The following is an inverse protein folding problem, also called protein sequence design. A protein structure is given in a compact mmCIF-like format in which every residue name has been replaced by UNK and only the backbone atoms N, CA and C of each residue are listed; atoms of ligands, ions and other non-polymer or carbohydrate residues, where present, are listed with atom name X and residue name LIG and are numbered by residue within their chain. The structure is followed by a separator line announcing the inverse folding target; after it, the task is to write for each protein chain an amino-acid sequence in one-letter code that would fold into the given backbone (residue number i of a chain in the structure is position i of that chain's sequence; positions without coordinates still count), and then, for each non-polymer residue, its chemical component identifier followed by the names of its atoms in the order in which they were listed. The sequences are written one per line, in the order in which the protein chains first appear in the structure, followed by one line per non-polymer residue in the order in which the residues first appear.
data_IF_983364645161
#
_entry.id   IF_983364645161
#
_cell.length_a   1.000
_cell.length_b   1.000
_cell.length_c   1.000
_cell.angle_alpha   90.00
_cell.angle_beta   90.00
_cell.angle_gamma   90.00
#
_symmetry.space_group_name_H-M   'P 1'
#
loop_
_entity.id
_entity.type
_entity.pdbx_description
1 polymer ?
#
# COMPACT_ATOMS: atom_id res chain seq x y z
N UNK A 1 46.66 -35.95 44.62
CA UNK A 1 45.69 -34.79 44.32
C UNK A 1 45.30 -35.00 43.29
N UNK A 2 44.47 -35.63 42.71
CA UNK A 2 44.06 -35.86 41.54
C UNK A 2 42.02 -34.61 41.47
N UNK A 3 42.30 -33.81 40.67
CA UNK A 3 41.54 -32.23 40.74
C UNK A 3 40.26 -32.88 39.42
N UNK A 4 39.34 -33.50 39.95
CA UNK A 4 38.25 -33.64 38.86
C UNK A 4 37.67 -32.31 38.48
N UNK A 5 37.83 -31.96 37.27
CA UNK A 5 36.90 -30.91 36.50
C UNK A 5 36.06 -31.47 35.83
N UNK A 6 34.61 -31.50 37.02
CA UNK A 6 32.92 -31.86 35.99
C UNK A 6 33.05 -30.63 35.23
N UNK A 7 33.07 -30.79 34.07
CA UNK A 7 32.52 -29.59 32.86
C UNK A 7 30.93 -29.34 32.29
N UNK A 8 30.08 -28.94 33.35
CA UNK A 8 29.10 -28.69 33.05
C UNK A 8 27.95 -27.99 31.62
N UNK A 9 27.91 -28.92 30.89
CA UNK A 9 27.34 -28.13 29.41
C UNK A 9 26.05 -27.89 29.62
N UNK A 10 25.78 -26.94 29.85
CA UNK A 10 24.20 -25.79 29.73
C UNK A 10 23.72 -25.67 28.30
N UNK A 11 23.28 -26.95 27.74
CA UNK A 11 21.82 -26.65 26.59
C UNK A 11 21.09 -25.47 26.98
N UNK A 12 21.20 -24.38 26.05
CA UNK A 12 19.94 -23.50 25.63
C UNK A 12 19.73 -23.97 24.86
N UNK A 13 18.26 -24.93 25.43
CA UNK A 13 16.88 -24.95 24.50
C UNK A 13 16.42 -23.68 23.53
N UNK A 14 16.85 -23.02 22.84
CA UNK A 14 15.95 -22.03 21.85
C UNK A 14 15.00 -22.48 21.63
N UNK A 15 13.59 -22.40 22.27
CA UNK A 15 12.29 -22.64 21.85
C UNK A 15 12.21 -21.44 21.01
N UNK A 16 12.26 -21.91 19.67
CA UNK A 16 11.44 -21.20 18.26
C UNK A 16 9.96 -21.73 18.11
N UNK A 17 9.09 -20.77 18.75
CA UNK A 17 8.03 -20.69 18.71
C UNK A 17 7.22 -20.72 17.32
N UNK A 18 7.32 -21.42 16.84
CA UNK A 18 7.16 -21.77 15.30
C UNK A 18 5.29 -21.61 15.32
N UNK A 19 4.22 -20.99 14.83
CA UNK A 19 3.37 -20.99 15.04
C UNK A 19 2.56 -20.98 13.43
N UNK A 20 1.54 -21.80 13.79
CA UNK A 20 0.51 -22.40 12.73
C UNK A 20 0.33 -21.22 11.45
N UNK A 21 0.78 -21.29 10.49
CA UNK A 21 0.45 -20.55 9.45
C UNK A 21 -0.43 -21.19 8.04
N UNK A 22 -1.15 -20.89 7.92
CA UNK A 22 -2.54 -21.36 7.05
C UNK A 22 -2.55 -20.83 5.84
N UNK A 23 -2.52 -21.05 4.26
CA UNK A 23 -2.92 -20.61 3.30
C UNK A 23 -4.40 -20.02 2.81
N UNK A 24 -4.81 -19.00 2.04
CA UNK A 24 -6.05 -19.19 1.75
C UNK A 24 -6.21 -18.64 0.56
N UNK A 25 -6.74 -19.49 -0.04
CA UNK A 25 -6.68 -19.28 -1.81
C UNK A 25 -7.30 -18.19 -2.54
N UNK A 26 -7.29 -16.74 -2.13
CA UNK A 26 -7.58 -15.29 -2.84
C UNK A 26 -8.03 -15.20 -4.48
N UNK A 27 -8.09 -16.24 -5.08
CA UNK A 27 -8.13 -16.20 -6.22
C UNK A 27 -9.68 -15.70 -6.88
N UNK A 28 -9.40 -14.71 -8.16
CA UNK A 28 -10.82 -14.36 -9.34
C UNK A 28 -11.46 -15.98 -9.51
N UNK A 29 -12.70 -15.79 -9.51
CA UNK A 29 -13.46 -17.00 -10.03
C UNK A 29 -14.02 -17.45 -11.13
N UNK A 30 -12.63 -17.50 -11.78
CA UNK A 30 -12.66 -18.15 -13.50
C UNK A 30 -12.95 -16.82 -14.03
N UNK A 31 -12.57 -15.84 -14.06
CA UNK A 31 -13.33 -14.53 -14.91
C UNK A 31 -13.10 -14.44 -16.01
N UNK A 32 -13.59 -13.82 -17.06
CA UNK A 32 -13.32 -13.89 -19.03
C UNK A 32 -13.43 -12.59 -18.49
N UNK A 33 -11.44 -11.58 -18.80
CA UNK A 33 -11.71 -10.15 -19.48
C UNK A 33 -11.91 -10.17 -20.64
N UNK A 34 -13.33 -9.34 -20.86
CA UNK A 34 -14.02 -9.26 -22.43
C UNK A 34 -13.15 -8.95 -23.37
N UNK A 35 -12.37 -7.21 -22.37
CA UNK A 35 -12.33 -6.21 -22.97
C UNK A 35 -10.75 -5.53 -22.91
N UNK A 36 -10.12 -4.65 -23.19
CA UNK A 36 -8.72 -4.50 -22.62
C UNK A 36 -9.43 -3.44 -21.59
N UNK A 37 -8.13 -3.27 -20.84
CA UNK A 37 -8.20 -2.16 -19.75
C UNK A 37 -9.52 -2.54 -18.59
N UNK A 38 -9.48 -3.80 -17.71
CA UNK A 38 -10.17 -3.96 -17.42
C UNK A 38 -10.30 -4.54 -16.09
N UNK A 39 -11.25 -3.98 -15.50
CA UNK A 39 -10.60 -4.08 -13.65
C UNK A 39 -12.15 -4.80 -12.85
N UNK A 40 -11.29 -6.06 -12.45
CA UNK A 40 -12.53 -7.00 -11.63
C UNK A 40 -12.18 -7.27 -10.43
N UNK A 41 -13.24 -6.80 -9.94
CA UNK A 41 -13.02 -7.10 -8.30
C UNK A 41 -14.00 -8.40 -7.36
N UNK A 42 -13.30 -8.89 -6.63
CA UNK A 42 -14.16 -9.91 -6.24
C UNK A 42 -14.24 -9.97 -4.42
N UNK A 43 -14.98 -10.18 -3.71
CA UNK A 43 -14.84 -10.27 -2.22
C UNK A 43 -14.33 -11.83 -1.45
N UNK A 44 -14.32 -11.46 -0.36
CA UNK A 44 -14.31 -12.54 0.70
C UNK A 44 -14.66 -11.78 1.83
N UNK A 45 -15.80 -12.55 2.71
CA UNK A 45 -16.09 -12.38 4.06
C UNK A 45 -15.66 -12.84 5.13
N UNK A 46 -14.99 -11.90 6.05
CA UNK A 46 -14.13 -12.57 7.13
C UNK A 46 -15.29 -12.66 8.38
N UNK A 47 -14.83 -13.90 8.74
CA UNK A 47 -15.60 -14.82 10.01
C UNK A 47 -15.59 -13.66 11.09
N UNK A 48 -16.98 -13.13 11.74
CA UNK A 48 -17.21 -11.84 13.06
C UNK A 48 -16.60 -12.71 13.92
N UNK A 49 -16.64 -13.63 14.14
CA UNK A 49 -16.09 -14.29 15.16
C UNK A 49 -14.63 -15.01 15.78
N UNK A 50 -13.81 -14.76 14.81
CA UNK A 50 -12.51 -15.19 14.83
C UNK A 50 -11.62 -13.49 14.23
N UNK A 51 -10.52 -13.77 15.12
CA UNK A 51 -9.70 -12.85 14.15
C UNK A 51 -8.19 -13.41 13.88
N UNK A 52 -8.22 -13.31 13.02
CA UNK A 52 -7.03 -13.54 11.69
C UNK A 52 -6.18 -12.92 11.57
N UNK A 53 -4.58 -12.72 11.25
CA UNK A 53 -3.41 -12.13 11.34
C UNK A 53 -2.65 -12.58 9.53
N UNK A 54 -3.12 -11.64 8.56
CA UNK A 54 -2.34 -12.09 7.70
C UNK A 54 -0.90 -11.77 7.98
N UNK A 55 -0.34 -12.36 7.74
CA UNK A 55 1.59 -12.46 7.67
C UNK A 55 1.93 -12.49 6.74
N UNK A 56 1.54 -12.75 5.18
CA UNK A 56 2.19 -12.67 4.26
C UNK A 56 1.22 -13.16 2.84
N UNK A 57 1.92 -12.56 1.97
CA UNK A 57 1.38 -12.45 0.03
C UNK A 57 2.00 -13.23 -0.61
N UNK A 58 1.52 -13.96 -1.33
CA UNK A 58 2.21 -14.91 -2.25
C UNK A 58 1.23 -14.62 -3.71
N UNK A 59 1.76 -14.42 -4.22
CA UNK A 59 0.71 -13.88 -5.77
C UNK A 59 0.70 -15.21 -6.77
N UNK A 60 -0.36 -15.53 -7.01
CA UNK A 60 -0.65 -16.31 -8.45
C UNK A 60 -1.34 -15.44 -9.56
N UNK A 61 -0.09 -15.00 -10.04
CA UNK A 61 -0.53 -14.11 -11.55
C UNK A 61 0.89 -13.74 -12.18
N UNK A 62 0.89 -14.06 -13.74
CA UNK A 62 1.76 -13.45 -14.42
C UNK A 62 1.40 -12.47 -14.86
N UNK A 63 2.37 -11.24 -15.58
CA UNK A 63 2.58 -10.52 -16.07
C UNK A 63 1.62 -10.60 -17.19
N UNK A 64 1.50 -11.81 -18.27
CA UNK A 64 1.62 -11.98 -19.26
C UNK A 64 -0.84 -12.13 -19.08
N UNK A 65 -1.09 -12.27 -17.96
CA UNK A 65 -2.44 -12.38 -17.63
C UNK A 65 -3.03 -11.01 -16.78
N UNK A 66 -2.26 -10.76 -15.90
CA UNK A 66 -2.48 -9.55 -15.02
C UNK A 66 -1.48 -8.70 -14.74
N UNK A 67 -1.73 -7.31 -15.19
CA UNK A 67 -1.05 -5.91 -14.80
C UNK A 67 -0.41 -5.55 -13.92
N UNK A 68 -1.39 -5.63 -12.70
CA UNK A 68 -1.00 -5.45 -11.55
C UNK A 68 -2.83 -6.12 -10.80
N UNK A 69 -2.07 -6.31 -9.44
CA UNK A 69 -3.70 -6.66 -8.36
C UNK A 69 -3.56 -5.54 -6.81
N UNK A 70 -4.24 -5.30 -6.33
CA UNK A 70 -4.64 -4.53 -5.51
C UNK A 70 -5.47 -5.63 -4.28
N UNK A 71 -5.56 -5.79 -3.22
CA UNK A 71 -6.26 -6.46 -2.14
C UNK A 71 -6.30 -5.26 -1.48
N UNK A 72 -8.04 -4.82 -0.99
CA UNK A 72 -8.16 -3.96 -0.23
C UNK A 72 -9.59 -4.74 1.19
N UNK A 73 -8.75 -3.69 2.60
CA UNK A 73 -9.80 -3.93 3.45
C UNK A 73 -11.00 -3.59 3.31
N UNK A 74 -12.11 -3.84 3.28
CA UNK A 74 -13.62 -2.95 3.98
C UNK A 74 -14.12 -3.01 4.82
N UNK A 75 -14.83 -2.33 5.35
CA UNK A 75 -15.86 -2.62 6.10
C UNK A 75 -16.75 -3.07 5.35
N UNK A 76 -17.52 -2.52 4.06
CA UNK A 76 -18.40 -3.10 3.19
C UNK A 76 -17.87 -3.19 1.63
N UNK A 77 -18.17 -4.15 1.21
CA UNK A 77 -17.60 -4.51 -0.42
C UNK A 77 -18.27 -3.42 -1.03
N UNK A 78 -18.19 -3.01 -2.16
CA UNK A 78 -18.80 -2.06 -3.12
C UNK A 78 -19.94 -2.82 -3.72
N UNK A 79 -20.07 -4.34 -3.87
CA UNK A 79 -21.08 -5.29 -4.61
C UNK A 79 -21.18 -6.10 -3.63
N UNK A 80 -22.03 -6.83 -3.95
CA UNK A 80 -22.87 -8.09 -3.05
C UNK A 80 -22.37 -9.41 -4.26
N UNK A 81 -22.12 -8.82 -5.53
CA UNK A 81 -21.56 -10.16 -6.69
C UNK A 81 -20.32 -10.50 -6.16
N UNK A 82 -20.50 -11.96 -7.10
CA UNK A 82 -19.08 -12.38 -6.84
C UNK A 82 -18.06 -11.92 -7.50
N UNK A 83 -18.43 -11.01 -9.04
CA UNK A 83 -17.36 -10.19 -9.43
C UNK A 83 -18.38 -9.32 -10.05
N UNK A 84 -17.50 -8.24 -9.66
CA UNK A 84 -17.95 -6.81 -10.49
C UNK A 84 -16.50 -6.19 -11.06
N UNK A 85 -17.01 -5.04 -11.99
CA UNK A 85 -16.50 -4.68 -12.22
C UNK A 85 -15.77 -3.12 -11.32
N UNK A 86 -14.71 -2.96 -11.07
CA UNK A 86 -14.34 -2.13 -10.21
C UNK A 86 -14.28 -0.80 -10.18
N UNK A 87 -14.75 -0.54 -11.92
CA UNK A 87 -14.87 0.97 -12.19
C UNK A 87 -13.53 1.93 -12.00
N UNK A 88 -12.80 1.92 -11.62
CA UNK A 88 -10.98 2.38 -11.40
C UNK A 88 -10.96 1.99 -13.13
N UNK A 89 -10.32 3.46 -13.68
CA UNK A 89 -10.07 3.57 -15.17
C UNK A 89 -10.66 3.53 -16.53
N UNK A 90 -11.67 3.33 -15.80
CA UNK A 90 -12.52 3.49 -17.05
C UNK A 90 -14.14 5.09 -16.85
N UNK A 91 -13.86 5.69 -18.15
CA UNK A 91 -15.04 6.70 -17.84
C UNK A 91 -16.58 6.59 -18.40
N UNK A 92 -16.86 6.50 -17.47
CA UNK A 92 -18.66 6.37 -16.97
C UNK A 92 -19.05 4.99 -17.93
N UNK A 93 -18.29 4.50 -18.27
CA UNK A 93 -18.99 3.27 -19.87
C UNK A 93 -19.20 1.97 -18.48
N UNK A 94 -20.36 2.15 -18.37
CA UNK A 94 -21.10 0.82 -17.99
C UNK A 94 -20.82 -0.05 -18.73
N UNK A 95 -20.23 -1.39 -17.93
CA UNK A 95 -19.65 -2.78 -18.69
C UNK A 95 -20.77 -3.61 -18.92
N UNK A 96 -20.91 -4.01 -20.12
CA UNK A 96 -21.80 -4.65 -20.38
C UNK A 96 -22.66 -6.30 -19.69
N UNK A 97 -21.16 -6.49 -19.10
CA UNK A 97 -21.34 -8.16 -18.43
C UNK A 97 -20.73 -7.92 -17.03
N UNK A 98 -20.22 -7.31 -16.43
CA UNK A 98 -20.17 -6.77 -15.36
C UNK A 98 -21.00 -5.79 -14.39
N UNK A 99 -21.64 -5.66 -13.37
CA UNK A 99 -22.29 -4.64 -11.97
C UNK A 99 -20.92 -3.88 -12.17
N UNK A 100 -21.08 -2.22 -11.96
CA UNK A 100 -19.90 -2.03 -11.85
C UNK A 100 -20.51 -0.88 -10.36
N UNK A 101 -18.77 -1.18 -9.38
CA UNK A 101 -18.99 -0.78 -8.19
C UNK A 101 -17.54 -0.20 -7.67
N UNK A 102 -17.31 0.52 -6.55
CA UNK A 102 -16.13 0.37 -6.31
C UNK A 102 -15.40 -0.84 -5.44
N UNK A 103 -13.98 -0.52 -4.95
CA UNK A 103 -13.72 -1.63 -4.48
C UNK A 103 -14.36 -1.88 -3.02
N UNK A 104 -14.93 -0.89 -2.42
CA UNK A 104 -15.29 -1.11 -0.96
C UNK A 104 -16.59 0.14 -0.81
N UNK A 105 -17.72 0.14 -0.76
CA UNK A 105 -17.94 1.19 -0.13
C UNK A 105 -17.74 2.00 0.76
N UNK A 106 -17.70 1.48 1.94
CA UNK A 106 -17.20 1.97 2.92
C UNK A 106 -15.89 1.07 3.61
N UNK A 107 -15.12 1.79 4.12
CA UNK A 107 -13.91 1.91 5.14
C UNK A 107 -12.60 1.31 4.40
N UNK A 108 -12.68 1.74 3.29
CA UNK A 108 -11.40 1.32 2.31
C UNK A 108 -10.09 1.67 2.76
N UNK A 109 -9.23 0.26 2.62
CA UNK A 109 -7.77 0.29 2.76
C UNK A 109 -7.04 -0.60 2.01
N UNK A 110 -5.78 -0.19 1.56
CA UNK A 110 -4.90 -0.45 0.93
C UNK A 110 -4.00 -1.69 2.06
N UNK A 111 -4.08 -3.30 2.08
CA UNK A 111 -3.66 -3.78 2.51
C UNK A 111 -2.38 -4.63 1.89
N UNK A 112 -2.43 -5.06 0.43
CA UNK A 112 -1.19 -5.15 -0.29
C UNK A 112 -1.75 -5.21 -1.83
N UNK A 113 -0.40 -4.86 -2.65
CA UNK A 113 -0.15 -4.42 -3.76
C UNK A 113 1.06 -5.23 -4.56
N UNK A 114 0.37 -5.97 -6.01
CA UNK A 114 1.64 -6.14 -6.69
C UNK A 114 1.40 -5.93 -8.23
N UNK A 115 3.10 -5.99 -8.60
CA UNK A 115 3.00 -5.47 -10.34
C UNK A 115 3.66 -6.22 -10.48
N UNK A 116 4.35 -6.50 -11.77
CA UNK A 116 5.04 -6.73 -13.08
C UNK A 116 6.19 -8.25 -11.99
N UNK A 117 5.45 -8.94 -12.17
CA UNK A 117 6.19 -10.23 -11.10
C UNK A 117 6.87 -10.40 -10.06
N UNK A 118 6.79 -8.96 -9.11
CA UNK A 118 6.82 -8.71 -7.79
C UNK A 118 7.13 -10.01 -7.18
N UNK A 119 8.30 -10.32 -5.90
CA UNK A 119 7.71 -11.49 -5.38
C UNK A 119 7.01 -11.52 -4.14
N UNK A 120 7.01 -13.07 -3.69
CA UNK A 120 6.05 -13.12 -2.30
C UNK A 120 6.56 -11.94 -1.19
N UNK A 121 5.39 -11.77 -0.81
CA UNK A 121 5.87 -10.57 0.57
C UNK A 121 5.58 -11.07 1.97
N UNK A 122 6.67 -11.59 2.58
CA UNK A 122 6.81 -11.77 3.43
C UNK A 122 6.39 -10.20 4.66
N UNK A 123 5.93 -10.50 5.76
CA UNK A 123 5.35 -9.41 7.01
C UNK A 123 6.90 -9.77 7.57
N UNK A 124 7.14 -9.22 8.62
CA UNK A 124 8.40 -9.03 9.56
C UNK A 124 7.85 -9.81 10.52
N UNK A 125 8.97 -10.60 11.35
CA UNK A 125 8.82 -11.74 12.13
C UNK A 125 7.62 -11.06 12.95
N UNK A 126 6.46 -11.93 13.73
CA UNK A 126 5.15 -11.47 14.60
C UNK A 126 4.55 -10.33 14.42
N UNK A 127 4.61 -9.44 13.07
CA UNK A 127 3.68 -8.41 12.80
C UNK A 127 2.63 -9.62 11.56
N UNK A 128 1.26 -8.66 11.87
CA UNK A 128 0.54 -9.14 10.71
C UNK A 128 -0.98 -8.12 10.96
N UNK A 129 -1.18 -7.88 9.13
CA UNK A 129 -2.63 -7.07 9.78
C UNK A 129 -4.02 -7.95 10.18
N UNK A 130 -4.62 -7.56 11.05
CA UNK A 130 -5.55 -7.85 12.00
C UNK A 130 -6.83 -8.06 11.08
N UNK A 131 -7.66 -8.76 10.97
CA UNK A 131 -8.72 -8.86 10.17
C UNK A 131 -9.87 -9.52 11.04
N UNK A 132 -11.21 -9.43 10.70
CA UNK A 132 -12.24 -10.55 11.04
C UNK A 132 -12.99 -9.66 12.36
N UNK A 133 -13.06 -10.48 13.29
CA UNK A 133 -13.80 -9.83 14.57
C UNK A 133 -13.56 -8.67 15.66
N UNK A 134 -12.27 -8.41 15.51
CA UNK A 134 -11.82 -7.17 16.16
C UNK A 134 -11.27 -6.03 15.26
N UNK A 135 -11.25 -6.50 14.05
CA UNK A 135 -10.56 -5.49 13.48
C UNK A 135 -11.70 -5.01 12.23
N UNK A 136 -11.69 -3.21 12.07
CA UNK A 136 -12.75 -2.30 11.14
C UNK A 136 -12.46 -3.49 9.78
N UNK A 137 -11.53 -4.33 9.49
CA UNK A 137 -11.42 -5.04 7.69
C UNK A 137 -12.38 -6.15 8.06
N UNK A 138 -13.79 -6.12 7.79
CA UNK A 138 -14.64 -7.46 7.59
C UNK A 138 -14.64 -7.77 5.97
N UNK A 139 -14.13 -7.64 5.56
CA UNK A 139 -14.05 -7.98 4.13
C UNK A 139 -12.66 -7.60 3.55
N UNK A 140 -12.33 -8.53 2.62
CA UNK A 140 -11.06 -8.37 1.93
C UNK A 140 -11.92 -8.34 0.38
N UNK A 141 -10.84 -7.37 -0.30
CA UNK A 141 -11.69 -7.51 -2.03
C UNK A 141 -10.24 -7.37 -2.68
N UNK A 142 -10.28 -8.58 -3.27
CA UNK A 142 -8.89 -8.59 -4.36
C UNK A 142 -9.84 -7.76 -5.81
N UNK A 143 -9.22 -6.96 -6.39
CA UNK A 143 -8.64 -6.23 -7.46
C UNK A 143 -8.08 -6.74 -8.24
N UNK A 144 -7.93 -7.25 -9.71
CA UNK A 144 -7.18 -7.35 -10.64
C UNK A 144 -7.26 -6.50 -12.22
N UNK A 145 -6.35 -6.03 -11.91
CA UNK A 145 -6.19 -5.17 -13.53
C UNK A 145 -5.99 -6.40 -14.83
N UNK A 146 -6.74 -6.45 -15.92
CA UNK A 146 -6.24 -7.01 -16.81
C UNK A 146 -6.24 -5.94 -18.35
N UNK A 147 -4.71 -6.46 -18.73
CA UNK A 147 -4.43 -4.98 -19.75
C UNK A 147 -5.53 -5.06 -20.96
N UNK A 148 -5.33 -6.33 -21.10
CA UNK A 148 -5.75 -7.29 -22.43
C UNK A 148 -6.89 -8.38 -22.58
N UNK A 149 -7.99 -8.21 -23.45
CA UNK A 149 -9.17 -8.75 -23.69
C UNK A 149 -8.75 -10.38 -23.82
N UNK A 150 -9.10 -11.29 -23.30
CA UNK A 150 -8.99 -12.96 -23.30
C UNK A 150 -9.87 -13.13 -24.93
N UNK A 151 -9.73 -14.33 -26.02
CA UNK A 151 -10.51 -14.45 -26.41
C UNK A 151 -11.47 -15.62 -25.80
N UNK A 152 -12.60 -15.61 -26.49
CA UNK A 152 -13.67 -16.56 -26.26
C UNK A 152 -13.51 -17.66 -25.58
N UNK A 153 -14.16 -18.06 -24.12
CA UNK A 153 -14.33 -18.85 -23.52
C UNK A 153 -13.12 -19.28 -23.04
N UNK A 154 -12.11 -18.48 -22.63
CA UNK A 154 -10.81 -18.41 -21.79
C UNK A 154 -10.90 -17.87 -20.60
N UNK A 155 -10.72 -18.14 -19.41
CA UNK A 155 -10.78 -18.01 -18.07
C UNK A 155 -9.30 -17.38 -17.43
N UNK A 156 -9.42 -16.87 -16.10
CA UNK A 156 -8.54 -16.76 -15.19
C UNK A 156 -8.82 -16.77 -13.93
N UNK A 157 -7.90 -17.01 -13.40
CA UNK A 157 -8.01 -16.86 -12.00
C UNK A 157 -6.63 -16.59 -11.17
N UNK A 158 -6.08 -15.21 -11.71
CA UNK A 158 -5.39 -14.98 -11.30
C UNK A 158 -5.69 -13.98 -9.87
N UNK A 159 -4.77 -14.10 -8.76
CA UNK A 159 -5.17 -13.68 -7.30
C UNK A 159 -3.81 -13.76 -6.28
N UNK A 160 -4.31 -14.20 -4.87
CA UNK A 160 -3.12 -14.00 -4.07
C UNK A 160 -3.52 -15.09 -3.05
N UNK A 161 -2.18 -16.01 -2.58
CA UNK A 161 -2.62 -16.82 -1.89
C UNK A 161 -2.01 -16.08 0.00
N UNK A 162 -3.04 -16.11 0.34
CA UNK A 162 -2.84 -15.31 1.85
C UNK A 162 -2.64 -16.29 2.67
N UNK A 163 -1.23 -15.89 3.36
CA UNK A 163 -0.52 -16.75 4.37
C UNK A 163 -1.15 -16.14 5.80
N UNK A 164 -2.00 -16.52 6.68
CA UNK A 164 -2.47 -16.35 7.84
C UNK A 164 -2.14 -16.87 9.42
N UNK A 165 -2.90 -16.46 10.28
CA UNK A 165 -2.82 -17.48 11.58
C UNK A 165 -3.54 -16.66 12.26
N UNK A 166 -4.36 -17.62 13.09
CA UNK A 166 -5.37 -17.21 14.40
C UNK A 166 -4.20 -16.62 15.68
N UNK A 167 -3.06 -16.70 15.94
CA UNK A 167 -2.45 -16.89 16.77
C UNK A 167 -2.42 -15.44 16.96
N UNK A 168 -2.68 -14.44 18.47
CA UNK A 168 -2.08 -13.33 18.42
C UNK A 168 -1.07 -12.69 18.11
N UNK A 169 -0.87 -11.66 17.19
CA UNK A 169 0.24 -11.29 16.40
C UNK A 169 0.84 -9.77 17.72
N UNK A 170 1.74 -9.58 18.40
CA UNK A 170 2.10 -8.51 19.01
C UNK A 170 2.15 -7.37 18.44
N UNK A 171 2.65 -7.65 16.90
CA UNK A 171 2.93 -6.28 16.07
C UNK A 171 1.83 -6.07 15.49
N UNK A 172 0.65 -5.28 15.06
CA UNK A 172 -0.55 -4.89 14.37
C UNK A 172 0.27 -4.41 13.16
N UNK A 173 0.10 -4.49 11.77
CA UNK A 173 0.36 -3.89 10.21
C UNK A 173 -0.52 -3.11 10.07
N UNK A 174 -0.47 -2.01 9.66
CA UNK A 174 -1.45 -1.05 9.08
C UNK A 174 -0.29 0.19 7.56
N UNK A 175 -1.35 0.45 7.07
CA UNK A 175 -0.95 1.29 5.83
C UNK A 175 -1.19 2.53 5.80
N UNK A 176 -0.30 3.34 5.44
CA UNK A 176 -0.69 4.78 5.63
C UNK A 176 -0.79 5.50 4.20
N UNK A 177 -1.52 5.98 3.59
CA UNK A 177 -1.28 6.38 1.95
C UNK A 177 -0.61 8.03 2.17
N UNK A 178 0.16 8.30 1.90
CA UNK A 178 0.23 9.71 1.13
C UNK A 178 -0.19 9.95 -0.01
N UNK A 179 -0.96 10.87 -0.62
CA UNK A 179 -1.52 11.41 -1.52
C UNK A 179 -1.93 13.00 -2.06
N UNK A 180 -2.07 13.36 -2.75
CA UNK A 180 -2.19 14.93 -3.31
C UNK A 180 -3.13 15.21 -4.47
N UNK A 181 -3.88 15.94 -4.53
CA UNK A 181 -4.33 16.58 -5.89
C UNK A 181 -3.75 16.81 -6.48
N UNK A 182 -4.75 18.06 -7.51
CA UNK A 182 -4.06 18.75 -7.80
C UNK A 182 -3.88 19.14 -9.22
N UNK A 183 -3.07 19.32 -10.09
CA UNK A 183 -2.82 19.29 -11.97
C UNK A 183 -1.32 19.53 -12.01
N UNK A 184 -0.86 18.74 -13.07
CA UNK A 184 0.35 19.02 -13.77
C UNK A 184 0.24 19.89 -14.93
N UNK A 185 0.87 21.01 -14.68
CA UNK A 185 1.00 21.86 -16.08
C UNK A 185 1.85 21.30 -17.16
N UNK A 186 1.39 21.81 -18.48
CA UNK A 186 1.66 21.28 -19.57
C UNK A 186 3.04 21.56 -19.70
N UNK A 187 4.13 21.35 -20.62
CA UNK A 187 5.60 21.16 -20.95
C UNK A 187 6.34 21.91 -19.72
N UNK A 188 5.86 20.88 -18.62
CA UNK A 188 6.70 21.29 -17.53
C UNK A 188 7.14 20.10 -16.38
N UNK A 189 8.11 20.69 -15.40
CA UNK A 189 8.17 19.80 -13.67
C UNK A 189 7.30 20.37 -12.97
N UNK A 190 6.77 19.53 -12.81
CA UNK A 190 5.67 19.98 -11.30
C UNK A 190 5.98 18.91 -9.78
N UNK A 191 6.47 19.63 -8.92
CA UNK A 191 6.47 18.78 -7.63
C UNK A 191 5.02 18.80 -6.73
N UNK A 192 4.76 17.33 -6.70
CA UNK A 192 3.29 17.56 -6.60
C UNK A 192 3.39 16.78 -4.65
N UNK A 193 2.88 17.78 -4.09
CA UNK A 193 3.68 17.37 -2.33
C UNK A 193 2.56 16.85 -1.71
N UNK A 194 2.79 16.22 -0.50
CA UNK A 194 2.22 16.25 0.60
C UNK A 194 2.86 15.91 2.34
N UNK A 195 1.95 16.63 3.62
CA UNK A 195 2.78 16.18 3.95
C UNK A 195 1.46 16.57 5.56
N UNK A 196 1.69 15.72 6.63
CA UNK A 196 0.44 15.37 7.54
C UNK A 196 1.25 14.87 8.61
N UNK A 197 0.90 15.40 9.87
CA UNK A 197 1.98 14.99 11.05
C UNK A 197 0.93 14.32 12.02
N UNK A 198 1.79 13.30 12.18
CA UNK A 198 1.04 12.29 13.23
C UNK A 198 0.61 12.69 14.52
N UNK A 199 -1.12 12.81 14.94
CA UNK A 199 -1.45 13.01 16.08
C UNK A 199 -1.83 12.44 17.05
N UNK A 200 -1.84 10.72 16.80
CA UNK A 200 -2.08 9.96 17.46
C UNK A 200 -1.01 9.25 18.33
N UNK A 201 -1.43 9.07 19.68
CA UNK A 201 -0.39 9.36 20.56
C UNK A 201 -0.28 7.61 20.61
N UNK A 202 0.77 7.46 19.30
CA UNK A 202 1.23 5.99 19.29
C UNK A 202 2.34 6.10 18.59
N UNK A 203 3.17 4.91 18.51
CA UNK A 203 4.75 4.73 18.07
C UNK A 203 4.27 3.72 16.46
N UNK A 204 4.35 4.12 15.45
CA UNK A 204 4.47 3.23 14.28
C UNK A 204 6.01 2.56 13.73
N UNK A 205 6.40 1.67 13.27
CA UNK A 205 7.35 1.47 12.99
C UNK A 205 7.45 1.12 11.49
N UNK A 206 8.66 2.04 10.75
CA UNK A 206 7.92 1.67 9.16
C UNK A 206 9.02 0.68 8.90
N UNK A 207 8.32 -0.27 7.68
CA UNK A 207 8.96 -1.84 7.25
C UNK A 207 9.31 -1.43 5.84
N UNK A 208 8.10 -1.44 5.15
CA UNK A 208 8.06 -0.96 3.67
C UNK A 208 6.99 -0.07 3.12
N UNK A 209 7.38 0.48 1.87
CA UNK A 209 6.52 1.64 1.19
C UNK A 209 6.33 1.06 -0.88
N UNK A 210 5.58 1.73 -0.93
CA UNK A 210 5.15 1.90 -2.25
C UNK A 210 5.11 3.06 -3.09
N UNK A 211 5.53 3.53 -4.08
CA UNK A 211 5.26 4.49 -5.11
C UNK A 211 4.38 4.34 -6.24
N UNK A 212 3.15 4.91 -6.19
CA UNK A 212 2.45 5.03 -7.54
C UNK A 212 1.86 6.01 -8.33
N UNK A 213 2.17 6.31 -9.59
CA UNK A 213 2.00 7.35 -10.37
C UNK A 213 1.30 6.55 -11.49
N UNK A 214 0.85 7.45 -12.54
CA UNK A 214 0.46 7.22 -13.98
C UNK A 214 2.39 7.22 -14.62
N UNK A 215 1.91 7.77 -15.96
CA UNK A 215 2.77 8.44 -17.21
C UNK A 215 4.13 9.53 -16.65
N UNK A 216 3.55 10.34 -16.10
CA UNK A 216 4.15 11.29 -15.63
C UNK A 216 5.10 11.14 -14.87
N UNK A 217 4.88 11.01 -13.73
CA UNK A 217 5.54 10.22 -12.81
C UNK A 217 7.38 9.64 -12.87
N UNK A 218 8.59 10.42 -12.25
CA UNK A 218 9.70 9.89 -12.46
C UNK A 218 10.81 9.64 -11.25
N UNK A 219 9.78 10.61 -10.13
CA UNK A 219 10.19 9.65 -8.79
C UNK A 219 9.20 10.48 -7.79
N UNK A 220 9.07 9.59 -6.60
CA UNK A 220 8.52 9.47 -5.70
C UNK A 220 9.21 9.43 -4.68
N UNK A 221 9.34 10.43 -3.77
CA UNK A 221 10.22 10.28 -2.35
C UNK A 221 9.27 10.46 -1.47
N UNK A 222 9.43 9.76 0.04
CA UNK A 222 8.95 9.85 1.36
C UNK A 222 9.42 9.76 2.45
N UNK A 223 9.46 10.95 3.29
CA UNK A 223 9.70 11.56 4.38
C UNK A 223 9.46 11.61 6.02
N UNK A 224 9.97 11.57 6.88
CA UNK A 224 9.87 11.82 7.71
C UNK A 224 10.19 13.15 8.66
N UNK A 225 10.03 13.75 8.60
CA UNK A 225 10.23 15.42 9.20
C UNK A 225 9.96 15.41 10.53
N UNK A 226 11.42 15.43 11.38
CA UNK A 226 11.38 16.07 13.38
C UNK A 226 11.59 17.62 13.07
N UNK A 227 11.02 18.10 13.72
CA UNK A 227 11.02 19.97 14.26
C UNK A 227 12.50 19.53 15.27
N UNK A 228 13.40 20.29 14.51
CA UNK A 228 14.10 20.89 16.02
C UNK A 228 14.47 22.18 16.15
N UNK A 229 14.87 23.00 17.25
CA UNK A 229 14.98 24.18 17.34
C UNK A 229 16.66 24.16 16.35
N UNK A 230 17.40 23.60 15.45
CA UNK A 230 18.12 23.58 14.70
C UNK A 230 17.76 23.63 13.44
N UNK A 231 16.16 23.76 13.34
CA UNK A 231 16.01 23.37 11.74
C UNK A 231 15.54 21.80 11.98
N UNK A 232 14.16 21.82 10.78
CA UNK A 232 14.15 20.31 10.55
C UNK A 232 14.76 19.42 10.07
N UNK A 233 14.83 18.03 10.12
CA UNK A 233 15.44 17.08 9.92
C UNK A 233 14.67 16.43 9.25
N UNK A 234 14.86 16.23 7.82
CA UNK A 234 14.28 15.17 6.84
C UNK A 234 14.78 14.01 6.98
N UNK A 235 14.37 12.92 7.22
CA UNK A 235 14.29 11.06 7.07
C UNK A 235 13.97 11.11 6.22
N UNK A 236 14.78 10.30 5.07
CA UNK A 236 14.75 9.08 3.60
C UNK A 236 13.96 8.13 4.16
N UNK A 237 12.39 8.52 4.17
CA UNK A 237 11.77 6.61 4.32
C UNK A 237 12.27 5.87 3.29
N UNK A 238 11.87 6.30 1.96
CA UNK A 238 12.35 5.03 0.97
C UNK A 238 11.73 6.53 -0.56
N UNK A 239 12.37 6.24 -1.69
CA UNK A 239 12.30 6.59 -3.12
C UNK A 239 12.69 5.56 -4.09
N UNK A 240 11.63 6.07 -5.04
CA UNK A 240 11.78 5.01 -6.67
C UNK A 240 11.38 5.46 -7.66
N UNK A 241 11.51 5.30 -8.71
CA UNK A 241 10.94 5.56 -10.12
C UNK A 241 9.54 4.95 -10.24
N UNK A 242 8.71 5.71 -9.76
CA UNK A 242 7.27 4.70 -9.71
C UNK A 242 7.16 3.96 -11.23
N UNK A 243 7.70 4.22 -12.15
CA UNK A 243 7.63 3.68 -13.71
C UNK A 243 8.10 2.04 -13.71
N UNK A 244 8.79 1.62 -12.43
CA UNK A 244 9.28 0.60 -12.35
C UNK A 244 8.16 -0.56 -11.48
N UNK A 245 8.42 -1.81 -11.23
CA UNK A 245 7.37 -2.60 -10.33
C UNK A 245 7.26 -2.08 -9.02
N UNK A 246 5.81 -1.23 -8.96
CA UNK A 246 5.20 -0.81 -8.16
C UNK A 246 4.67 -1.78 -7.03
N UNK A 247 5.61 -2.64 -6.18
CA UNK A 247 5.48 -3.79 -5.13
C UNK A 247 5.91 -3.00 -4.01
N UNK A 248 5.87 -3.13 -2.86
CA UNK A 248 6.24 -2.65 -1.28
C UNK A 248 8.08 -2.78 -1.54
N UNK A 249 8.91 -2.02 -1.19
CA UNK A 249 10.32 -1.75 -1.26
C UNK A 249 10.34 -2.35 0.34
N UNK A 250 11.29 -2.40 1.08
CA UNK A 250 11.85 -2.21 2.35
C UNK A 250 12.46 -0.80 2.46
N UNK A 251 11.86 -0.06 3.68
CA UNK A 251 12.58 1.19 3.92
C UNK A 251 14.24 1.47 3.85
N UNK A 252 14.62 2.45 3.41
CA UNK A 252 16.02 2.66 3.69
C UNK A 252 16.04 3.07 5.15
N UNK A 253 15.19 3.58 5.84
CA UNK A 253 15.51 3.99 7.53
C UNK A 253 14.03 3.24 8.16
N UNK A 254 14.42 2.54 9.34
CA UNK A 254 13.20 1.61 9.92
C UNK A 254 13.16 2.80 11.40
N UNK A 255 13.47 3.85 11.68
CA UNK A 255 13.29 4.45 12.82
C UNK A 255 12.47 4.74 13.35
N UNK A 256 11.42 4.30 14.76
CA UNK A 256 10.44 5.47 14.88
C UNK A 256 10.06 6.49 15.22
N UNK A 257 8.46 6.14 14.48
CA UNK A 257 7.79 7.31 14.10
C UNK A 257 6.72 7.78 15.45
N UNK A 258 6.85 9.01 15.92
CA UNK A 258 5.75 8.93 16.90
C UNK A 258 4.93 10.41 16.83
N UNK A 259 4.17 10.55 17.81
CA UNK A 259 3.37 12.21 17.91
C UNK A 259 4.49 13.24 17.33
N UNK A 260 3.57 14.04 16.98
CA UNK A 260 3.85 15.46 16.33
C UNK A 260 5.08 15.45 15.12
N UNK A 261 5.79 14.37 14.84
CA UNK A 261 6.61 13.93 13.83
C UNK A 261 5.44 13.79 12.18
N UNK A 262 6.11 14.57 11.21
CA UNK A 262 5.66 14.56 10.10
C UNK A 262 5.81 13.90 9.09
N UNK A 263 4.87 12.95 8.31
CA UNK A 263 5.11 12.23 6.96
C UNK A 263 4.29 12.84 6.27
N UNK A 264 5.76 12.71 5.00
CA UNK A 264 5.44 14.00 4.03
C UNK A 264 5.75 13.39 2.54
N UNK A 265 5.76 13.41 1.69
CA UNK A 265 5.46 12.71 0.60
C UNK A 265 5.51 13.88 -0.80
N UNK A 266 6.52 13.34 -1.85
CA UNK A 266 6.97 13.85 -2.94
C UNK A 266 6.82 13.53 -4.38
N UNK A 267 6.05 13.59 -5.28
CA UNK A 267 6.12 13.12 -6.75
C UNK A 267 6.92 14.29 -7.67
N UNK A 268 8.04 13.90 -8.36
CA UNK A 268 8.31 14.82 -8.96
C UNK A 268 7.79 14.11 -10.83
N UNK A 269 6.99 14.93 -11.06
CA UNK A 269 6.09 14.19 -12.96
C UNK A 269 6.64 15.83 -13.59
N UNK A 270 7.20 15.34 -14.96
CA UNK A 270 7.33 15.52 -16.03
C UNK A 270 6.29 15.53 -16.88
N UNK A 271 5.51 16.71 -17.36
CA UNK A 271 4.32 16.48 -18.41
C UNK A 271 4.99 16.81 -19.89
N UNK A 272 5.18 15.97 -20.34
CA UNK A 272 5.49 16.77 -21.98
C UNK A 272 4.65 16.73 -23.21
N UNK A 273 3.49 16.65 -22.83
CA UNK A 273 1.85 17.15 -23.20
C UNK A 273 2.16 18.60 -23.45
N UNK A 274 1.26 19.40 -24.56
CA UNK A 274 0.49 20.63 -24.42
C UNK A 274 -0.64 20.83 -23.68
N UNK A 275 -1.48 19.84 -22.98
CA UNK A 275 -2.25 19.67 -21.84
C UNK A 275 -1.94 19.60 -20.39
N UNK A 276 -2.76 20.58 -19.66
CA UNK A 276 -2.46 19.88 -18.05
C UNK A 276 -3.49 19.10 -17.63
N UNK A 277 -2.41 17.74 -16.92
CA UNK A 277 -3.08 16.72 -16.51
C UNK A 277 -3.39 16.34 -15.07
N UNK A 278 -4.53 16.63 -14.87
CA UNK A 278 -5.10 16.47 -13.64
C UNK A 278 -5.19 15.19 -12.68
N UNK A 279 -4.79 15.58 -11.44
CA UNK A 279 -4.67 13.99 -10.62
C UNK A 279 -6.50 13.69 -10.61
N UNK A 280 -6.36 12.16 -10.60
CA UNK A 280 -7.47 11.18 -11.23
C UNK A 280 -7.42 9.85 -11.32
N UNK A 281 -8.62 9.32 -11.47
CA UNK A 281 -8.22 7.70 -11.12
C UNK A 281 -7.81 6.95 -12.84
N UNK A 282 -8.11 7.60 -13.56
CA UNK A 282 -8.13 7.20 -15.33
C UNK A 282 -6.83 7.70 -15.58
N UNK A 283 -6.24 6.51 -16.55
CA UNK A 283 -4.91 6.29 -17.29
C UNK A 283 -4.40 8.11 -18.00
N UNK A 284 -5.85 8.55 -18.46
CA UNK A 284 -5.59 10.05 -18.76
C UNK A 284 -5.66 11.14 -17.47
N UNK A 285 -5.48 10.73 -16.75
CA UNK A 285 -4.85 11.43 -15.53
C UNK A 285 -3.58 11.05 -14.75
N UNK A 286 -3.80 11.32 -13.77
CA UNK A 286 -2.73 11.61 -12.62
C UNK A 286 -2.70 10.57 -11.03
N UNK A 287 -1.71 9.95 -10.81
CA UNK A 287 -1.89 9.88 -8.94
C UNK A 287 -0.54 10.26 -8.56
N UNK A 288 -0.37 10.58 -7.64
CA UNK A 288 0.82 11.07 -6.56
C UNK A 288 0.87 10.34 -5.26
N UNK A 289 1.02 8.95 -5.32
CA UNK A 289 0.83 7.97 -4.13
C UNK A 289 2.16 7.28 -3.57
N UNK A 290 2.18 7.52 -2.16
CA UNK A 290 3.30 7.04 -1.28
C UNK A 290 2.36 5.88 -0.18
N UNK A 291 3.04 4.80 -0.19
CA UNK A 291 2.34 4.03 0.69
C UNK A 291 3.38 3.73 1.52
N UNK A 292 3.29 3.91 2.79
CA UNK A 292 3.77 3.44 3.60
C UNK A 292 3.67 2.11 4.85
N UNK A 293 3.89 0.83 4.66
CA UNK A 293 3.66 -0.13 6.20
C UNK A 293 4.80 0.49 6.76
N UNK A 294 3.49 0.12 8.15
CA UNK A 294 4.41 0.16 9.54
C UNK A 294 3.46 -0.72 10.00
N UNK A 295 3.75 -1.20 11.81
CA UNK A 295 3.36 -1.57 12.52
C UNK A 295 3.21 -1.20 13.80
N UNK A 296 2.83 -1.30 14.39
CA UNK A 296 2.33 -1.10 16.08
C UNK A 296 2.90 -1.84 17.13
N UNK A 297 3.34 -1.88 18.37
CA UNK A 297 3.46 -2.77 19.29
C UNK A 297 2.30 -2.65 20.25
N UNK A 298 1.41 -3.94 20.43
CA UNK A 298 0.68 -4.20 21.41
C UNK A 298 -0.37 -3.16 21.32
N UNK A 299 -0.89 -2.85 20.26
CA UNK A 299 -1.77 -1.18 19.78
C UNK A 299 -2.31 -2.00 18.24
N UNK A 300 -3.97 -0.72 18.35
CA UNK A 300 -4.30 -0.50 16.88
C UNK A 300 -3.30 0.02 16.28
N UNK A 301 -3.22 -0.15 14.95
CA UNK A 301 -2.39 0.63 13.74
C UNK A 301 -3.33 2.12 13.94
N UNK A 302 -2.70 2.98 13.30
CA UNK A 302 -3.43 4.58 13.09
C UNK A 302 -4.55 4.54 12.47
N UNK A 303 -5.58 5.23 13.29
CA UNK A 303 -6.52 5.72 12.22
C UNK A 303 -6.65 6.68 11.32
N UNK A 304 -5.47 7.48 11.55
CA UNK A 304 -5.70 8.09 9.88
C UNK A 304 -5.18 6.92 9.07
N UNK A 305 -5.80 6.98 8.19
CA UNK A 305 -5.67 5.91 7.00
C UNK A 305 -4.97 6.44 5.78
N UNK A 306 -5.20 8.08 5.76
CA UNK A 306 -5.26 9.23 4.76
C UNK A 306 -4.32 10.46 5.03
N UNK A 307 -3.61 10.75 4.36
CA UNK A 307 -2.54 11.64 4.29
C UNK A 307 -2.73 12.92 3.22
N UNK A 308 -3.69 13.47 2.68
CA UNK A 308 -4.24 14.55 1.64
C UNK A 308 -3.62 15.69 1.73
N UNK A 309 -3.12 16.06 0.60
CA UNK A 309 -3.01 17.68 0.32
C UNK A 309 -3.70 18.21 -0.84
N UNK A 310 -4.34 19.19 -1.09
CA UNK A 310 -4.82 19.98 -2.15
C UNK A 310 -4.16 19.94 -3.60
N UNK A 311 -2.76 19.87 -3.25
CA UNK A 311 -1.74 19.60 -4.27
C UNK A 311 -1.34 21.05 -5.07
N UNK A 312 -0.81 20.81 -6.14
CA UNK A 312 -0.41 22.20 -7.08
C UNK A 312 -1.78 22.51 -7.55
N UNK A 313 -2.14 24.06 -7.80
CA UNK A 313 -1.10 25.10 -7.52
C UNK A 313 -1.76 25.89 -5.80
N UNK A 314 -2.43 24.64 -5.25
CA UNK A 314 -2.63 25.53 -3.89
C UNK A 314 -2.02 24.94 -3.17
N UNK A 315 -0.69 24.18 -3.05
CA UNK A 315 -0.48 23.55 -1.85
C UNK A 315 1.34 22.64 -2.35
N UNK A 316 1.99 23.48 -1.67
CA UNK A 316 3.88 22.91 -1.89
C UNK A 316 4.44 23.03 -0.04
N UNK A 317 5.22 22.28 -0.19
CA UNK A 317 6.10 22.18 1.33
C UNK A 317 6.38 23.74 1.97
N UNK A 318 7.08 24.47 0.57
CA UNK A 318 7.60 25.73 1.29
C UNK A 318 6.89 26.60 1.64
N UNK A 319 5.09 26.77 1.30
CA UNK A 319 3.73 27.33 1.51
C UNK A 319 3.07 26.35 2.45
N UNK A 320 3.32 25.03 3.27
CA UNK A 320 2.80 24.52 3.92
C UNK A 320 2.77 25.25 5.63
N UNK A 321 1.16 24.79 5.84
CA UNK A 321 1.25 26.01 7.49
C UNK A 321 2.05 25.57 8.41
N UNK A 322 2.88 24.23 8.69
CA UNK A 322 4.06 23.83 9.04
C UNK A 322 5.24 24.68 8.90
N UNK A 323 5.07 25.10 7.93
CA UNK A 323 6.55 26.40 8.19
C UNK A 323 7.60 25.77 7.66
N UNK A 324 8.08 24.76 6.97
CA UNK A 324 8.76 23.55 6.95
C UNK A 324 10.26 24.42 6.27
N UNK A 325 11.71 24.25 6.78
CA UNK A 325 12.99 24.79 6.54
C UNK A 325 13.68 23.46 6.20
N UNK A 326 14.52 23.79 5.48
CA UNK A 326 15.72 22.92 5.01
C UNK A 326 15.60 21.48 4.06
N UNK A 327 14.00 22.07 3.31
CA UNK A 327 13.91 21.00 2.71
C UNK A 327 14.71 20.59 1.60
N UNK A 328 14.59 18.95 0.98
CA UNK A 328 15.59 18.36 0.25
C UNK A 328 15.22 18.53 -1.17
N UNK A 329 15.19 19.41 -1.61
CA UNK A 329 14.33 20.06 -2.96
C UNK A 329 14.97 19.20 -4.16
N UNK A 330 16.57 18.78 -3.98
CA UNK A 330 17.47 18.18 -4.94
C UNK A 330 16.84 16.43 -4.94
N UNK A 331 17.45 15.98 -3.67
CA UNK A 331 17.23 14.92 -2.89
C UNK A 331 15.55 14.26 -3.08
N UNK A 332 14.73 15.09 -3.33
CA UNK A 332 13.20 14.18 -3.10
C UNK A 332 13.20 14.21 -4.52
N UNK A 333 13.63 15.19 -5.56
CA UNK A 333 13.04 15.08 -6.52
C UNK A 333 14.30 14.01 -7.86
N UNK A 334 15.05 13.33 -7.11
CA UNK A 334 15.83 12.72 -7.91
C UNK A 334 16.48 11.37 -7.60
N UNK A 335 16.94 10.23 -8.35
CA UNK A 335 16.73 8.88 -7.80
C UNK A 335 18.45 8.52 -7.50
#
# INVERSE_FOLDING_TARGET
MFLRILATLSIYLVFTNAYEVDTYEFLMPNVWPHRDELYLCTPIRISPQTNYYIVGFEPNASMHTAHHMLLYGCSEPGSNDSVWSCGEMQSNEIDDMYNTASPCRSGSQIVYAWARDAPSLHLPKDVGFLIGKDSPIKYLVLQVHYMHGFPGGKTDNSGVFLKYTKKHMPRQAGVILLGTGGMVPPNGIEHMETACTVREDKVIHPFAFRTHTHALGKVVSGYVVRRKDSGDDWQLIGKKDPQLPQMFYPVVNDSPIGIDDVLAARCTMNNTNDFPVNIGATNKDEMCNFYLMYWVQNDSPLEQKYCFSAGPPFYYWHKAPLNFNRIPELEASTL
#
